data_IF_057527873659
#
_entry.id   IF_057527873659
#
_cell.length_a   1.000
_cell.length_b   1.000
_cell.length_c   1.000
_cell.angle_alpha   90.00
_cell.angle_beta   90.00
_cell.angle_gamma   90.00
#
_symmetry.space_group_name_H-M   'P 1'
#
loop_
_entity.id
_entity.type
_entity.pdbx_description
1 polymer ?
#
# COMPACT_ATOMS: atom_id res chain seq x y z
N UNK A 1 -1.69 17.63 23.29
CA UNK A 1 -1.72 18.39 21.89
C UNK A 1 -2.14 17.41 20.94
N UNK A 2 -3.44 17.37 20.42
CA UNK A 2 -4.49 16.03 20.03
C UNK A 2 -3.83 16.79 18.22
N UNK A 3 -3.04 14.78 17.54
CA UNK A 3 -3.07 15.65 16.24
C UNK A 3 -4.30 15.87 14.93
N UNK A 4 -4.19 16.89 14.67
CA UNK A 4 -5.27 17.27 13.78
C UNK A 4 -5.63 16.27 12.85
N UNK A 5 -6.87 15.75 12.95
CA UNK A 5 -7.46 14.86 12.48
C UNK A 5 -7.03 15.26 10.46
N UNK A 6 -6.16 14.69 9.92
CA UNK A 6 -6.33 15.16 8.40
C UNK A 6 -7.86 15.04 7.73
N UNK A 7 -7.62 16.63 7.36
CA UNK A 7 -9.26 17.06 6.60
C UNK A 7 -8.87 15.52 5.15
N UNK A 8 -10.74 15.05 5.45
CA UNK A 8 -11.21 14.53 4.37
C UNK A 8 -10.82 14.81 2.82
N UNK A 9 -10.48 15.75 2.51
CA UNK A 9 -10.04 16.05 1.18
C UNK A 9 -8.38 16.00 1.11
N UNK A 10 -7.85 15.54 1.85
CA UNK A 10 -6.44 16.09 1.44
C UNK A 10 -6.01 14.37 0.77
N UNK A 11 -4.98 14.84 -0.44
CA UNK A 11 -4.60 13.73 -1.03
C UNK A 11 -4.12 12.65 -0.62
N UNK A 12 -3.75 11.67 -1.29
CA UNK A 12 -3.83 9.94 -0.50
C UNK A 12 -1.87 9.68 -0.01
N UNK A 13 -1.26 11.06 -0.48
CA UNK A 13 -0.47 11.13 -0.09
C UNK A 13 0.36 12.29 1.02
N UNK A 14 -0.59 12.99 1.29
CA UNK A 14 -1.07 13.91 2.51
C UNK A 14 -1.29 13.05 3.68
N UNK A 15 -2.31 12.34 3.38
CA UNK A 15 -2.66 11.27 4.38
C UNK A 15 -0.97 10.61 5.09
N UNK A 16 -0.97 10.01 4.02
CA UNK A 16 0.63 8.85 4.66
C UNK A 16 0.93 9.68 5.68
N UNK A 17 1.77 10.94 4.71
CA UNK A 17 2.85 11.46 5.90
C UNK A 17 2.30 12.00 6.83
N UNK A 18 0.52 12.32 6.93
CA UNK A 18 0.02 13.14 8.18
C UNK A 18 0.92 12.27 9.84
N UNK A 19 0.76 12.90 10.66
CA UNK A 19 1.45 12.46 11.75
C UNK A 19 2.76 11.50 12.15
N UNK A 20 4.05 12.28 11.13
CA UNK A 20 4.87 11.51 11.30
C UNK A 20 5.81 10.91 12.22
N UNK A 21 5.31 11.88 13.72
CA UNK A 21 6.23 11.58 14.39
C UNK A 21 5.64 10.05 15.29
N UNK A 22 7.04 9.50 15.84
CA UNK A 22 6.97 8.49 16.47
C UNK A 22 7.16 7.47 14.98
N UNK A 23 6.41 7.34 13.73
CA UNK A 23 6.05 6.50 12.69
C UNK A 23 7.86 5.90 11.65
N UNK A 24 8.06 5.14 11.73
CA UNK A 24 8.84 4.63 10.44
C UNK A 24 8.20 4.44 9.10
N UNK A 25 9.05 5.31 8.04
CA UNK A 25 8.40 5.28 6.80
C UNK A 25 9.42 4.27 5.83
N UNK A 26 8.95 3.55 4.95
CA UNK A 26 9.85 3.04 3.80
C UNK A 26 8.61 3.65 2.51
N UNK A 27 9.66 3.84 1.91
CA UNK A 27 9.91 3.99 0.61
C UNK A 27 10.03 2.64 -0.67
N UNK A 28 9.39 2.48 -1.46
CA UNK A 28 9.68 0.64 -2.03
C UNK A 28 9.19 1.13 -3.81
N UNK A 29 10.47 1.52 -4.41
CA UNK A 29 10.85 2.07 -5.72
C UNK A 29 11.22 2.96 -6.10
N UNK A 30 11.10 3.60 -7.25
CA UNK A 30 11.22 4.99 -7.80
C UNK A 30 10.09 5.67 -7.89
N UNK A 31 9.17 6.79 -7.81
CA UNK A 31 8.16 7.25 -8.16
C UNK A 31 8.16 7.56 -9.12
N UNK A 32 7.22 7.69 -10.50
CA UNK A 32 6.84 8.36 -11.21
C UNK A 32 7.50 9.92 -11.72
N UNK A 33 7.83 10.29 -12.20
CA UNK A 33 8.35 11.95 -12.87
C UNK A 33 7.23 12.64 -12.40
N UNK A 34 7.69 14.19 -11.08
CA UNK A 34 6.17 15.04 -11.06
C UNK A 34 5.54 14.26 -9.75
N UNK A 35 5.88 13.13 -9.11
CA UNK A 35 5.07 12.84 -7.88
C UNK A 35 6.09 13.42 -6.51
N UNK A 36 5.60 14.45 -5.83
CA UNK A 36 6.65 15.12 -5.10
C UNK A 36 6.11 14.15 -3.65
N UNK A 37 7.20 13.92 -2.95
CA UNK A 37 6.95 13.28 -1.63
C UNK A 37 6.13 13.56 -0.44
N UNK A 38 6.69 15.04 -0.24
CA UNK A 38 6.33 15.97 0.88
C UNK A 38 7.41 15.68 1.78
N UNK A 39 7.43 16.41 3.09
CA UNK A 39 8.08 17.09 4.12
C UNK A 39 7.90 15.51 4.70
N UNK A 40 9.20 14.76 4.71
CA UNK A 40 9.86 13.51 5.91
C UNK A 40 10.63 14.06 7.09
N UNK A 41 10.61 14.77 7.24
CA UNK A 41 11.62 15.21 8.63
C UNK A 41 10.65 14.80 9.57
N UNK A 42 9.62 14.96 9.87
CA UNK A 42 8.90 14.55 11.37
C UNK A 42 8.88 13.18 11.64
N UNK A 43 9.06 11.96 10.65
CA UNK A 43 9.58 10.87 11.01
C UNK A 43 10.85 10.37 11.66
N UNK A 44 10.30 9.09 11.92
CA UNK A 44 11.92 8.87 13.43
C UNK A 44 12.73 7.86 12.37
N UNK A 45 11.65 7.15 11.65
CA UNK A 45 13.11 6.80 10.63
C UNK A 45 12.66 6.57 9.45
N UNK A 46 13.23 7.00 8.02
CA UNK A 46 12.80 6.65 6.79
C UNK A 46 13.74 5.92 5.66
N UNK A 47 13.10 4.60 5.74
CA UNK A 47 13.69 3.69 4.55
C UNK A 47 13.76 3.95 3.32
N UNK A 48 14.63 3.69 2.01
CA UNK A 48 14.01 3.43 0.89
C UNK A 48 14.44 2.11 0.37
N UNK A 49 14.14 1.19 -0.52
CA UNK A 49 14.46 0.50 -0.90
C UNK A 49 14.30 0.65 -2.71
N UNK A 50 15.03 0.65 -3.57
CA UNK A 50 14.25 0.23 -5.14
C UNK A 50 14.93 -1.15 -5.86
N UNK A 51 14.30 -1.46 -6.78
CA UNK A 51 14.05 -2.43 -7.28
C UNK A 51 15.79 -2.88 -8.02
N UNK A 52 15.97 -4.48 -7.33
CA UNK A 52 17.18 -4.44 -8.88
C UNK A 52 17.90 -3.78 -9.70
N UNK A 53 16.83 -3.20 -10.96
CA UNK A 53 17.12 -3.00 -12.13
C UNK A 53 16.55 -1.38 -12.43
N UNK A 54 16.36 -0.54 -11.07
CA UNK A 54 15.69 0.48 -11.37
C UNK A 54 16.97 1.49 -10.87
N UNK A 55 17.22 2.58 -11.77
CA UNK A 55 18.17 3.84 -11.58
C UNK A 55 17.30 4.55 -10.20
N UNK A 56 17.69 5.13 -9.09
CA UNK A 56 17.40 6.18 -8.19
C UNK A 56 17.23 7.50 -9.21
N UNK A 57 16.29 7.98 -9.88
CA UNK A 57 16.31 8.89 -10.43
C UNK A 57 15.22 10.00 -9.74
N UNK A 58 14.58 10.15 -8.54
CA UNK A 58 13.66 10.79 -7.67
C UNK A 58 14.03 10.28 -6.44
N UNK A 59 14.12 11.33 -5.70
CA UNK A 59 14.29 11.88 -4.21
C UNK A 59 15.97 11.70 -3.77
N UNK A 60 16.54 12.76 -4.47
CA UNK A 60 18.38 12.55 -4.30
C UNK A 60 18.53 13.26 -3.31
N UNK A 61 19.50 12.19 -3.05
CA UNK A 61 20.06 12.58 -1.41
C UNK A 61 19.58 11.69 -0.02
N UNK A 62 18.24 10.51 -0.29
CA UNK A 62 18.09 9.52 0.80
C UNK A 62 18.70 8.57 0.42
N UNK A 63 19.15 8.64 1.40
CA UNK A 63 20.37 6.86 0.90
C UNK A 63 19.07 5.76 0.81
N UNK A 64 19.51 4.53 0.14
CA UNK A 64 18.85 3.68 -0.56
C UNK A 64 19.44 2.33 -0.66
N UNK A 65 18.79 1.61 -0.22
CA UNK A 65 19.45 0.01 -0.57
C UNK A 65 18.70 -0.59 -1.97
N UNK A 66 18.89 -1.79 -2.49
CA UNK A 66 18.31 -2.62 -3.59
C UNK A 66 18.18 -3.80 -3.16
N UNK A 67 16.80 -4.42 -3.25
CA UNK A 67 16.22 -5.61 -2.63
C UNK A 67 14.96 -5.70 -3.60
N UNK A 68 14.88 -7.44 -3.88
CA UNK A 68 13.94 -8.03 -4.39
C UNK A 68 11.89 -7.72 -3.70
N UNK A 69 11.42 -7.37 -4.32
CA UNK A 69 10.33 -6.70 -3.98
C UNK A 69 9.62 -8.00 -3.28
N UNK A 70 9.91 -9.30 -3.42
CA UNK A 70 9.43 -10.65 -2.92
C UNK A 70 10.16 -11.09 -1.48
N UNK A 71 11.41 -10.69 -1.48
CA UNK A 71 11.93 -10.72 -0.41
C UNK A 71 12.75 -9.63 0.17
N UNK A 72 11.86 -8.55 1.12
CA UNK A 72 12.42 -7.15 1.56
C UNK A 72 13.34 -7.87 3.07
N UNK A 73 14.37 -7.13 3.29
CA UNK A 73 15.43 -7.30 4.48
C UNK A 73 14.73 -6.93 5.71
N UNK A 74 13.69 -6.87 5.96
CA UNK A 74 13.34 -6.34 6.91
C UNK A 74 12.46 -7.26 7.76
N UNK A 75 12.31 -7.24 8.95
CA UNK A 75 11.29 -8.14 10.00
C UNK A 75 10.08 -7.96 9.78
N UNK A 76 9.30 -8.80 10.38
CA UNK A 76 7.73 -8.62 10.30
C UNK A 76 7.01 -7.17 11.21
N UNK A 77 6.21 -6.93 10.66
CA UNK A 77 5.48 -5.39 11.63
C UNK A 77 6.22 -4.43 11.72
N UNK A 78 7.44 -3.90 11.22
CA UNK A 78 8.65 -2.80 10.81
C UNK A 78 8.17 -1.25 10.56
N UNK A 79 7.03 -1.09 9.53
CA UNK A 79 6.77 -0.16 8.92
C UNK A 79 5.35 0.30 9.79
N UNK A 80 4.82 1.77 9.75
CA UNK A 80 3.51 2.70 10.41
C UNK A 80 3.62 3.16 8.95
N UNK A 81 4.37 3.61 8.08
CA UNK A 81 4.03 4.15 7.24
C UNK A 81 4.77 3.23 5.65
N UNK A 82 4.03 3.04 4.61
CA UNK A 82 4.29 2.20 3.28
C UNK A 82 3.90 3.31 1.81
N UNK A 83 5.22 3.55 1.66
CA UNK A 83 5.22 3.94 0.04
C UNK A 83 5.50 3.34 -0.91
N UNK A 84 4.64 2.47 -1.75
CA UNK A 84 4.96 1.52 -3.52
C UNK A 84 4.91 2.31 -4.39
N UNK A 85 6.00 2.43 -5.30
CA UNK A 85 5.91 3.07 -6.32
C UNK A 85 6.16 2.30 -7.29
N UNK A 86 6.34 1.00 -7.07
CA UNK A 86 7.56 0.03 -8.02
C UNK A 86 6.43 -0.55 -8.98
N UNK A 87 6.73 -0.78 -10.23
CA UNK A 87 6.07 -1.48 -10.73
C UNK A 87 5.34 -2.76 -10.14
N UNK A 88 4.20 -3.23 -10.27
CA UNK A 88 3.37 -4.19 -9.05
C UNK A 88 3.00 -5.82 -10.46
N UNK A 89 3.99 -5.84 -10.92
CA UNK A 89 3.33 -6.64 -12.12
C UNK A 89 2.37 -7.87 -11.91
N UNK A 90 1.45 -8.14 -12.89
CA UNK A 90 -0.05 -9.08 -12.55
C UNK A 90 0.65 -10.62 -11.96
N UNK A 91 1.88 -10.89 -12.75
CA UNK A 91 2.41 -12.70 -12.31
C UNK A 91 2.47 -12.73 -11.02
N UNK A 92 3.02 -11.49 -10.47
CA UNK A 92 4.02 -11.49 -8.88
C UNK A 92 3.61 -10.73 -7.63
N UNK A 93 2.12 -9.81 -8.34
CA UNK A 93 1.05 -8.74 -7.42
C UNK A 93 0.76 -9.88 -6.23
N UNK A 94 0.67 -10.96 -6.31
CA UNK A 94 -0.15 -11.64 -4.90
C UNK A 94 1.29 -11.54 -3.98
N UNK A 95 2.50 -12.38 -4.18
CA UNK A 95 3.67 -12.45 -3.19
C UNK A 95 4.41 -11.09 -2.97
N UNK A 96 4.13 -10.04 -4.00
CA UNK A 96 5.00 -8.79 -3.54
C UNK A 96 4.05 -8.16 -2.78
N UNK A 97 2.67 -7.92 -2.60
CA UNK A 97 1.61 -7.66 -1.62
C UNK A 97 1.77 -8.20 -0.19
N UNK A 98 2.04 -9.93 -0.03
CA UNK A 98 2.07 -10.39 0.96
C UNK A 98 3.44 -10.21 1.75
N UNK A 99 4.43 -9.79 0.71
CA UNK A 99 5.43 -9.54 1.53
C UNK A 99 5.49 -7.74 2.16
N UNK A 100 4.74 -6.85 1.24
CA UNK A 100 4.64 -5.86 2.02
C UNK A 100 3.82 -5.64 2.62
N UNK A 101 2.82 -6.73 3.63
CA UNK A 101 1.85 -6.86 3.95
C UNK A 101 2.48 -7.37 5.30
N UNK A 102 3.28 -8.24 4.83
CA UNK A 102 4.17 -8.66 6.69
C UNK A 102 5.14 -7.57 6.69
N UNK A 103 5.53 -6.75 6.61
CA UNK A 103 6.55 -5.93 6.94
C UNK A 103 5.50 -4.74 7.66
N UNK A 104 4.44 -4.61 7.67
CA UNK A 104 3.63 -3.55 7.98
C UNK A 104 2.66 -3.82 8.98
N UNK A 105 2.93 -2.72 10.12
CA UNK A 105 2.46 -2.96 11.76
C UNK A 105 0.98 -2.86 10.68
N UNK A 106 0.24 -3.80 12.12
CA UNK A 106 -1.24 -3.73 12.43
C UNK A 106 -1.92 -2.43 11.80
N UNK A 107 -1.68 -1.27 12.41
CA UNK A 107 -2.41 -0.11 12.12
C UNK A 107 -1.76 0.60 10.66
N UNK A 108 -0.86 -0.20 10.18
CA UNK A 108 -0.21 1.12 8.96
C UNK A 108 -0.95 1.57 8.26
N UNK A 109 -0.14 2.72 7.45
CA UNK A 109 -0.89 3.21 6.02
C UNK A 109 0.41 3.03 5.33
N UNK A 110 -0.60 2.30 3.88
CA UNK A 110 -0.14 2.16 2.69
C UNK A 110 -0.57 2.78 1.77
N UNK A 111 0.51 4.32 1.01
CA UNK A 111 -0.20 4.43 -0.35
C UNK A 111 0.59 3.30 -1.56
N UNK A 112 -0.23 2.85 -2.82
CA UNK A 112 0.30 2.46 -4.11
C UNK A 112 0.25 3.49 -4.90
N UNK A 113 1.10 3.58 -5.66
CA UNK A 113 1.37 4.59 -6.92
C UNK A 113 1.24 3.11 -7.53
N UNK A 114 0.18 3.12 -8.60
CA UNK A 114 1.14 2.20 -9.82
C UNK A 114 -0.11 2.17 -11.23
N UNK A 115 0.61 1.87 -12.08
CA UNK A 115 0.57 2.25 -13.35
C UNK A 115 -1.31 1.90 -13.72
N UNK A 116 -2.29 2.83 -14.32
CA UNK A 116 -3.46 2.72 -14.27
C UNK A 116 -3.45 2.02 -15.68
N UNK A 117 -4.36 1.45 -16.51
CA UNK A 117 -4.73 0.95 -17.93
C UNK A 117 -5.85 1.27 -17.86
N UNK A 118 -6.60 1.79 -18.89
CA UNK A 118 -8.02 1.62 -19.68
C UNK A 118 -8.57 0.40 -20.29
N UNK A 119 -9.53 0.06 -20.41
CA UNK A 119 -10.24 -1.20 -21.22
C UNK A 119 -9.94 -1.80 -22.15
N UNK A 120 -9.24 -0.71 -23.14
CA UNK A 120 -8.99 -0.75 -24.41
C UNK A 120 -7.67 -1.03 -24.46
N UNK A 121 -6.76 -0.72 -23.71
CA UNK A 121 -5.61 -0.66 -24.07
C UNK A 121 -5.24 -2.08 -23.41
N UNK A 122 -5.47 -3.34 -24.38
CA UNK A 122 -5.18 -4.27 -24.02
C UNK A 122 -3.95 -5.16 -23.63
N UNK A 123 -3.11 -4.55 -24.54
CA UNK A 123 -1.47 -4.81 -24.47
C UNK A 123 -1.20 -3.91 -23.96
N UNK A 124 -1.56 -2.83 -23.37
CA UNK A 124 -0.22 -1.62 -22.26
C UNK A 124 0.04 -2.53 -20.99
N UNK A 125 1.37 -2.09 -20.21
CA UNK A 125 1.47 -2.44 -18.64
C UNK A 125 0.20 -2.02 -17.82
N UNK A 126 0.26 -2.03 -16.87
CA UNK A 126 -0.73 -1.54 -15.77
C UNK A 126 -1.94 -2.13 -15.72
N UNK A 127 -2.53 -1.55 -14.51
CA UNK A 127 -3.92 -2.11 -14.15
C UNK A 127 -5.19 -1.48 -14.12
N UNK A 128 -6.58 -2.37 -14.58
CA UNK A 128 -7.59 -1.99 -14.14
C UNK A 128 -8.16 -1.52 -12.63
N UNK A 129 -9.35 -1.30 -12.82
CA UNK A 129 -9.34 -0.80 -11.62
C UNK A 129 -10.05 -2.14 -10.77
N UNK A 130 -10.99 -2.99 -11.17
CA UNK A 130 -11.32 -3.93 -10.54
C UNK A 130 -10.39 -5.01 -10.41
N UNK A 131 -9.63 -5.40 -11.47
CA UNK A 131 -8.15 -6.27 -11.31
C UNK A 131 -7.86 -6.13 -10.28
N UNK A 132 -7.04 -5.02 -9.79
CA UNK A 132 -6.11 -4.39 -8.48
C UNK A 132 -6.80 -4.11 -7.70
N UNK A 133 -8.53 -3.79 -7.37
CA UNK A 133 -9.02 -4.23 -6.36
C UNK A 133 -9.13 -5.68 -5.35
N UNK A 134 -9.49 -6.39 -6.58
CA UNK A 134 -8.90 -7.90 -6.45
C UNK A 134 -8.07 -8.01 -5.68
N UNK A 135 -6.74 -8.49 -6.64
CA UNK A 135 -5.38 -8.42 -5.66
C UNK A 135 -5.70 -8.04 -4.78
N UNK A 136 -5.62 -6.67 -4.10
CA UNK A 136 -5.41 -5.78 -2.75
C UNK A 136 -6.39 -6.49 -1.93
N UNK A 137 -7.54 -6.80 -2.05
CA UNK A 137 -8.27 -7.48 -1.29
C UNK A 137 -8.12 -8.79 -0.63
N UNK A 138 -7.55 -9.77 -2.00
CA UNK A 138 -6.96 -11.28 -1.98
C UNK A 138 -5.60 -11.01 -1.01
N UNK A 139 -4.69 -9.93 -0.83
CA UNK A 139 -3.68 -9.95 -0.21
C UNK A 139 -3.78 -8.95 1.13
N UNK A 140 -4.91 -8.91 2.02
CA UNK A 140 -5.93 -8.70 3.16
C UNK A 140 -5.65 -6.82 2.86
N UNK A 141 -5.13 -6.03 1.97
CA UNK A 141 -5.49 -4.89 2.24
C UNK A 141 -6.89 -4.06 1.92
N UNK A 142 -7.37 -2.89 3.02
CA UNK A 142 -8.61 -2.62 2.58
C UNK A 142 -8.10 -1.24 1.94
N UNK A 143 -8.95 -0.81 0.90
CA UNK A 143 -8.43 0.76 0.41
C UNK A 143 -9.16 1.26 0.91
N UNK A 144 -8.90 2.43 1.54
CA UNK A 144 -9.60 3.61 2.14
C UNK A 144 -9.65 5.41 1.38
N UNK A 145 -8.94 5.38 0.40
CA UNK A 145 -9.41 6.30 -0.61
C UNK A 145 -8.62 5.53 -1.90
N UNK A 146 -9.59 5.68 -3.01
CA UNK A 146 -8.80 5.63 -4.57
C UNK A 146 -8.71 6.60 -4.97
N UNK A 147 -7.76 6.93 -5.83
CA UNK A 147 -7.75 8.33 -7.05
C UNK A 147 -6.66 7.36 -8.19
N UNK A 148 -7.57 8.43 -9.28
CA UNK A 148 -6.67 8.17 -10.71
C UNK A 148 -6.20 9.70 -11.23
N UNK A 149 -4.55 9.49 -10.76
CA UNK A 149 -4.41 10.76 -11.23
C UNK A 149 -3.23 10.51 -12.54
N UNK A 150 -2.57 11.76 -13.20
CA UNK A 150 -1.91 11.83 -14.69
C UNK A 150 -0.60 12.37 -14.00
N UNK A 151 0.45 11.46 -13.96
CA UNK A 151 1.59 12.11 -13.76
C UNK A 151 2.67 10.98 -14.20
N UNK A 152 3.54 11.55 -14.90
CA UNK A 152 2.81 11.98 -16.74
C UNK A 152 2.31 10.80 -17.23
N UNK A 153 1.93 9.65 -16.54
CA UNK A 153 0.97 8.63 -16.69
C UNK A 153 0.29 8.53 -16.44
N UNK A 154 -0.94 7.78 -16.78
CA UNK A 154 -2.02 7.86 -15.85
C UNK A 154 -1.15 6.56 -14.60
N UNK A 155 -2.23 6.76 -13.33
CA UNK A 155 -1.07 5.93 -12.19
C UNK A 155 -2.89 5.96 -11.09
N UNK A 156 -3.15 4.59 -10.58
CA UNK A 156 -3.84 4.31 -9.39
C UNK A 156 -2.99 4.92 -8.23
N UNK A 157 -3.54 5.65 -7.39
CA UNK A 157 -3.20 6.11 -6.12
C UNK A 157 -3.91 5.97 -5.07
N UNK A 158 -3.87 4.69 -4.39
CA UNK A 158 -4.61 4.00 -3.48
C UNK A 158 -3.89 4.12 -1.94
N UNK A 159 -4.58 4.77 -0.91
CA UNK A 159 -3.91 5.04 -0.02
C UNK A 159 -5.16 3.62 0.58
N UNK A 160 -4.31 2.48 1.59
CA UNK A 160 -4.81 1.28 1.97
C UNK A 160 -4.67 1.23 3.78
N UNK A 161 -4.90 0.35 4.15
CA UNK A 161 -4.53 -0.08 5.52
C UNK A 161 -4.67 -1.76 5.66
N UNK A 162 -3.88 -2.51 6.55
CA UNK A 162 -3.95 -3.71 6.33
C UNK A 162 -5.67 -3.83 6.67
N UNK A 163 -6.35 -5.10 6.38
CA UNK A 163 -7.44 -5.64 6.73
C UNK A 163 -7.39 -6.36 8.26
N UNK A 164 -7.92 -5.60 9.40
CA UNK A 164 -7.43 -6.26 10.99
C UNK A 164 -8.32 -7.69 10.99
N UNK A 165 -9.22 -8.02 9.55
CA UNK A 165 -10.36 -9.34 10.33
C UNK A 165 -10.94 -8.84 11.12
N UNK A 166 -11.53 -8.02 11.69
CA UNK A 166 -12.63 -7.67 12.76
C UNK A 166 -13.74 -7.13 12.67
N UNK A 167 -13.93 -7.65 11.18
CA UNK A 167 -15.79 -8.05 10.77
C UNK A 167 -15.97 -9.10 11.16
N UNK A 168 -16.89 -9.17 12.42
CA UNK A 168 -17.01 -9.95 13.27
C UNK A 168 -18.08 -11.02 12.40
N UNK A 169 -17.20 -12.35 12.01
CA UNK A 169 -18.13 -13.55 10.95
C UNK A 169 -19.68 -13.67 11.90
N UNK A 170 -20.77 -13.16 11.34
CA UNK A 170 -21.81 -13.47 11.95
C UNK A 170 -21.88 -14.90 11.82
N UNK A 171 -21.43 -15.49 13.26
CA UNK A 171 -21.60 -16.67 13.90
C UNK A 171 -23.33 -17.08 13.25
N UNK A 172 -23.43 -18.13 12.78
CA UNK A 172 -24.88 -18.02 12.33
C UNK A 172 -25.25 -19.29 13.69
N UNK A 173 -26.27 -18.66 14.40
CA UNK A 173 -27.10 -19.68 15.17
C UNK A 173 -27.05 -20.95 14.44
N UNK A 174 -26.26 -22.18 15.33
CA UNK A 174 -26.36 -23.45 15.29
C UNK A 174 -27.84 -23.98 15.40
N UNK A 175 -29.20 -24.18 15.03
CA UNK A 175 -30.06 -24.87 15.04
C UNK A 175 -29.89 -26.20 16.08
N UNK A 176 -30.24 -26.19 17.18
CA UNK A 176 -30.14 -27.59 17.93
C UNK A 176 -31.56 -28.41 17.69
N UNK A 177 -31.58 -29.19 16.75
CA UNK A 177 -32.66 -29.96 16.45
C UNK A 177 -32.47 -31.12 17.64
N UNK A 178 -33.01 -30.68 18.70
CA UNK A 178 -33.53 -31.71 19.71
C UNK A 178 -34.20 -32.47 18.95
N UNK A 179 -33.70 -33.87 18.59
CA UNK A 179 -34.61 -35.43 18.76
C UNK A 179 -35.18 -35.55 19.94
N UNK A 180 -36.50 -35.67 20.47
CA UNK A 180 -37.17 -35.99 21.04
C UNK A 180 -37.85 -37.64 20.47
N UNK A 181 -36.73 -38.29 21.96
CA UNK A 181 -36.90 -39.95 21.82
C UNK A 181 -38.38 -40.03 22.72
N UNK A 182 -39.44 -40.76 22.02
CA UNK A 182 -40.19 -41.24 22.88
C UNK A 182 -40.02 -42.50 23.76
#
# INVERSE_FOLDING_TARGET
MTPARPKEDDAPLARLLSGGAHNRLLILGDPPAGLALGDTSPFDQVGRILLPDQASTAFAGLPHAVAAPRCLPFVEALFDRLLVTTPLPAADARAELRELWRILCPAALIVFVVKARRPWQLASPGWLEDDLRSQLEDAMFEPLDWRIETIPDRHHLILAGKTDGLRPAPIGTAQITQTATA
#
